data_IF_385382886485
#
_entry.id   IF_385382886485
#
_cell.length_a   1.000
_cell.length_b   1.000
_cell.length_c   1.000
_cell.angle_alpha   90.00
_cell.angle_beta   90.00
_cell.angle_gamma   90.00
#
_symmetry.space_group_name_H-M   'P 1'
#
loop_
_entity.id
_entity.type
_entity.pdbx_description
1 polymer ?
#
# COMPACT_ATOMS: atom_id res chain seq x y z
N UNK A 1 -64.68 36.42 -17.39
CA UNK A 1 -64.41 36.45 -15.56
C UNK A 1 -63.04 36.03 -15.69
N UNK A 2 -61.84 36.66 -15.17
CA UNK A 2 -60.82 36.19 -15.51
C UNK A 2 -59.74 35.53 -14.49
N UNK A 3 -59.14 34.51 -14.99
CA UNK A 3 -57.64 34.63 -15.44
C UNK A 3 -56.37 34.42 -13.81
N UNK A 4 -55.04 34.39 -14.12
CA UNK A 4 -54.30 33.57 -15.04
C UNK A 4 -53.04 32.61 -14.70
N UNK A 5 -52.69 31.47 -15.02
CA UNK A 5 -51.93 31.99 -16.32
C UNK A 5 -50.17 32.44 -15.72
N UNK A 6 -48.77 31.71 -16.16
CA UNK A 6 -47.80 32.01 -16.48
C UNK A 6 -46.75 31.03 -16.45
N UNK A 7 -45.90 31.46 -17.89
CA UNK A 7 -45.07 30.24 -18.43
C UNK A 7 -43.24 30.84 -18.34
N UNK A 8 -43.05 29.59 -18.04
CA UNK A 8 -41.42 28.87 -19.36
C UNK A 8 -40.65 29.74 -19.43
N UNK A 9 -38.91 29.21 -19.83
CA UNK A 9 -37.77 30.06 -20.32
C UNK A 9 -36.64 30.60 -19.77
N UNK A 10 -35.44 30.28 -19.49
CA UNK A 10 -34.23 30.66 -19.43
C UNK A 10 -33.90 31.08 -20.85
N UNK A 11 -32.39 31.80 -21.09
CA UNK A 11 -31.03 31.40 -20.24
C UNK A 11 -30.10 33.09 -20.56
N UNK A 12 -29.19 32.42 -19.54
CA UNK A 12 -27.51 33.46 -19.49
C UNK A 12 -27.58 35.11 -19.93
N UNK A 13 -26.89 36.01 -18.79
CA UNK A 13 -25.53 36.17 -19.28
C UNK A 13 -25.13 37.48 -18.54
N UNK A 14 -23.77 37.57 -17.94
CA UNK A 14 -22.63 38.62 -17.67
C UNK A 14 -22.26 39.39 -16.29
N UNK A 15 -21.35 39.82 -16.34
CA UNK A 15 -20.84 40.39 -15.22
C UNK A 15 -21.06 41.66 -14.73
N UNK A 16 -20.19 42.41 -14.04
CA UNK A 16 -20.08 43.76 -13.95
C UNK A 16 -20.15 44.58 -12.66
N UNK A 17 -18.89 45.36 -12.14
CA UNK A 17 -18.81 46.23 -11.35
C UNK A 17 -20.05 46.68 -10.33
N UNK A 18 -20.43 47.52 -9.13
CA UNK A 18 -19.80 48.83 -8.51
C UNK A 18 -20.70 49.09 -7.32
N UNK A 19 -20.46 48.98 -6.18
CA UNK A 19 -19.72 50.66 -5.25
C UNK A 19 -20.71 51.22 -5.26
N UNK A 20 -21.53 51.71 -4.41
CA UNK A 20 -21.49 52.71 -3.84
C UNK A 20 -22.17 53.27 -2.94
N UNK A 21 -21.63 53.89 -1.55
CA UNK A 21 -21.42 55.57 -1.09
C UNK A 21 -20.14 55.27 -0.02
N UNK A 22 -19.63 56.85 -0.71
CA UNK A 22 -19.33 57.81 -0.68
C UNK A 22 -19.86 58.25 0.56
N UNK A 23 -19.21 59.63 1.52
CA UNK A 23 -17.76 60.55 1.38
C UNK A 23 -18.14 61.14 2.05
N UNK A 24 -16.61 61.84 2.49
CA UNK A 24 -15.95 62.58 2.14
C UNK A 24 -15.26 63.48 2.86
N UNK A 25 -13.72 63.92 3.12
CA UNK A 25 -13.60 65.09 2.98
C UNK A 25 -13.54 66.10 4.53
N UNK A 26 -12.63 66.52 4.67
CA UNK A 26 -11.09 66.84 4.43
C UNK A 26 -10.54 68.01 5.53
N UNK A 27 -9.47 68.20 5.06
CA UNK A 27 -7.99 69.28 5.64
C UNK A 27 -7.33 68.67 6.90
N UNK A 28 -5.90 68.85 6.20
CA UNK A 28 -3.99 69.36 7.13
C UNK A 28 -4.41 69.97 8.08
N UNK A 29 -3.55 70.51 9.07
CA UNK A 29 -1.63 70.04 8.57
C UNK A 29 -1.51 69.86 10.30
N UNK A 30 0.42 69.84 9.13
CA UNK A 30 1.69 69.09 10.09
C UNK A 30 2.19 69.54 11.13
N UNK A 31 3.50 68.45 11.43
CA UNK A 31 4.32 68.36 12.27
C UNK A 31 4.51 68.32 13.56
N UNK A 32 5.45 66.98 13.95
CA UNK A 32 6.51 67.23 14.85
C UNK A 32 6.95 65.53 14.91
N UNK A 33 8.46 65.40 14.38
CA UNK A 33 9.17 64.11 14.59
C UNK A 33 10.04 64.42 16.23
N UNK A 34 10.13 62.62 16.43
CA UNK A 34 11.21 62.65 17.02
C UNK A 34 10.91 61.09 17.70
N UNK A 35 12.02 59.89 18.01
CA UNK A 35 12.56 59.10 17.22
C UNK A 35 12.73 57.63 17.45
N UNK A 36 13.00 56.77 16.45
CA UNK A 36 13.66 55.27 16.68
C UNK A 36 13.40 54.52 17.78
N UNK A 37 12.94 53.70 16.89
CA UNK A 37 12.87 52.16 17.63
C UNK A 37 13.93 51.16 17.36
N UNK A 38 14.79 50.55 17.93
CA UNK A 38 15.83 49.65 18.18
C UNK A 38 15.70 48.44 17.06
N UNK A 39 16.11 48.09 16.31
CA UNK A 39 16.12 46.63 15.87
C UNK A 39 16.52 45.17 16.25
N UNK A 40 15.79 43.97 16.25
CA UNK A 40 16.25 42.72 16.41
C UNK A 40 17.34 42.01 16.49
N UNK A 41 18.23 41.81 16.80
CA UNK A 41 19.43 40.76 16.78
C UNK A 41 19.08 39.71 15.98
N UNK A 42 20.18 40.26 14.09
CA UNK A 42 19.54 39.89 13.45
C UNK A 42 20.23 39.85 12.23
N UNK A 43 21.89 40.53 12.42
CA UNK A 43 22.71 40.39 11.23
C UNK A 43 24.18 40.83 11.39
N UNK A 44 24.80 39.91 12.32
CA UNK A 44 26.27 40.10 12.31
C UNK A 44 26.76 38.36 11.92
N UNK A 45 26.31 37.75 10.96
CA UNK A 45 27.37 36.91 9.83
C UNK A 45 27.50 36.93 8.59
N UNK A 46 27.02 37.84 8.26
CA UNK A 46 26.56 38.38 6.57
C UNK A 46 27.71 39.32 6.37
N UNK A 47 28.67 40.03 6.76
CA UNK A 47 30.00 40.46 6.93
C UNK A 47 31.43 40.04 6.75
N UNK A 48 31.59 38.36 6.67
CA UNK A 48 32.32 37.83 6.88
C UNK A 48 33.18 37.40 5.56
N UNK A 49 32.04 37.77 4.39
CA UNK A 49 32.03 37.69 2.78
C UNK A 49 32.60 38.92 2.49
N UNK A 50 33.64 40.18 2.91
CA UNK A 50 34.20 41.00 1.40
C UNK A 50 35.49 41.78 2.36
N UNK A 51 36.27 40.55 2.83
CA UNK A 51 37.55 40.99 2.61
C UNK A 51 39.06 39.89 2.06
N UNK A 52 38.61 39.50 1.20
CA UNK A 52 39.53 38.43 0.27
C UNK A 52 40.71 39.55 -0.94
N UNK A 53 41.69 40.19 0.09
CA UNK A 53 42.86 40.98 -0.76
C UNK A 53 43.64 40.64 0.09
N UNK A 54 44.99 40.32 -1.08
CA UNK A 54 46.18 39.77 -0.62
C UNK A 54 46.89 40.70 0.42
N UNK A 55 47.44 40.05 1.40
CA UNK A 55 48.60 41.13 1.79
C UNK A 55 49.75 41.50 1.65
N UNK A 56 49.65 42.16 0.27
CA UNK A 56 50.67 42.32 -0.64
C UNK A 56 50.66 43.60 -1.03
N UNK A 57 50.61 44.96 -0.32
CA UNK A 57 51.10 46.65 -0.37
C UNK A 57 50.30 46.79 0.85
N UNK A 58 51.15 47.22 2.19
CA UNK A 58 51.56 48.41 2.96
C UNK A 58 52.90 48.75 3.11
N UNK A 59 53.39 50.25 2.50
CA UNK A 59 54.56 50.62 2.51
C UNK A 59 54.34 51.98 3.66
N UNK A 60 54.63 51.18 5.29
CA UNK A 60 55.09 52.00 5.67
C UNK A 60 55.05 51.85 7.51
N UNK A 61 56.31 52.02 8.23
CA UNK A 61 56.56 52.03 9.62
C UNK A 61 55.27 52.88 10.76
N UNK A 62 55.03 53.41 10.38
CA UNK A 62 53.48 53.87 11.57
C UNK A 62 52.39 53.83 11.65
N UNK A 63 51.89 52.51 10.43
CA UNK A 63 50.82 51.53 11.06
C UNK A 63 50.62 50.54 11.51
N UNK A 64 52.03 50.43 11.84
CA UNK A 64 52.57 49.03 12.98
C UNK A 64 51.97 49.55 14.44
N UNK A 65 52.43 50.24 14.58
CA UNK A 65 52.36 51.12 16.26
C UNK A 65 50.96 51.34 16.59
N UNK A 66 49.46 51.87 15.53
CA UNK A 66 48.57 51.90 16.15
C UNK A 66 47.65 50.29 16.28
N UNK A 67 48.32 49.65 15.01
CA UNK A 67 47.34 48.13 15.62
C UNK A 67 48.24 47.30 16.63
N UNK A 68 49.30 47.26 16.91
CA UNK A 68 49.57 47.31 18.39
C UNK A 68 49.56 47.10 19.69
N UNK A 69 49.21 48.77 19.80
CA UNK A 69 48.49 49.48 20.91
C UNK A 69 47.00 49.33 20.88
N UNK A 70 45.88 48.98 20.02
CA UNK A 70 45.19 48.40 19.79
C UNK A 70 44.79 47.01 20.68
N UNK A 71 45.59 45.66 19.95
CA UNK A 71 45.68 44.44 20.88
C UNK A 71 45.98 44.68 22.18
N UNK A 72 47.19 45.05 22.70
CA UNK A 72 47.67 45.30 24.48
C UNK A 72 45.89 45.84 24.86
N UNK A 73 45.72 47.05 24.63
CA UNK A 73 44.10 47.33 25.39
C UNK A 73 43.09 46.07 25.04
N UNK A 74 42.79 45.14 23.96
CA UNK A 74 41.88 44.21 23.82
C UNK A 74 42.61 43.43 24.37
N UNK A 75 44.06 42.69 24.81
CA UNK A 75 44.61 42.00 25.79
C UNK A 75 44.50 42.35 27.33
N UNK A 76 44.66 43.69 27.67
CA UNK A 76 44.48 44.27 28.71
C UNK A 76 42.68 44.24 29.59
N UNK A 77 41.69 44.55 28.88
CA UNK A 77 40.63 44.07 28.79
C UNK A 77 39.93 42.72 28.85
N UNK A 78 40.76 41.43 28.78
CA UNK A 78 40.45 40.32 28.39
C UNK A 78 41.28 39.59 30.02
N UNK A 79 41.94 40.28 30.71
CA UNK A 79 42.59 39.82 31.58
C UNK A 79 42.15 40.78 32.97
N UNK A 80 41.50 41.58 33.04
CA UNK A 80 40.60 42.65 34.07
C UNK A 80 39.40 41.68 34.14
N UNK A 81 38.77 40.53 33.27
CA UNK A 81 37.64 40.41 33.54
C UNK A 81 38.04 38.52 34.80
N UNK A 82 38.83 38.25 34.17
CA UNK A 82 39.38 36.64 35.21
C UNK A 82 39.45 36.75 36.70
N UNK A 83 39.21 38.61 37.23
CA UNK A 83 39.62 38.59 38.63
C UNK A 83 38.27 39.20 39.49
N UNK A 84 37.10 38.70 38.97
CA UNK A 84 35.84 38.91 39.63
C UNK A 84 35.13 37.17 39.45
N UNK A 85 35.18 36.71 41.25
CA UNK A 85 34.54 35.35 40.85
C UNK A 85 32.89 35.26 40.33
N UNK A 86 32.07 35.32 39.41
CA UNK A 86 31.53 35.67 39.22
C UNK A 86 31.37 34.59 37.39
N UNK A 87 32.21 33.67 37.33
CA UNK A 87 32.49 32.67 36.23
C UNK A 87 31.81 31.53 36.78
N UNK A 88 30.87 31.37 37.43
CA UNK A 88 30.77 29.60 38.40
C UNK A 88 29.43 29.48 38.16
N UNK A 89 28.52 30.19 37.59
CA UNK A 89 26.78 30.19 38.39
C UNK A 89 26.64 30.73 36.30
N UNK A 90 26.73 30.02 35.44
CA UNK A 90 26.33 30.13 34.23
C UNK A 90 27.22 29.23 32.51
N UNK A 91 27.61 28.03 33.47
CA UNK A 91 27.64 27.00 32.13
C UNK A 91 26.26 26.59 32.42
N UNK A 92 25.24 26.48 31.49
CA UNK A 92 24.00 25.41 31.35
C UNK A 92 25.14 24.09 31.20
N UNK A 93 24.53 23.07 32.10
CA UNK A 93 24.75 21.64 31.91
C UNK A 93 25.22 21.35 30.28
N UNK A 94 26.16 21.61 30.06
CA UNK A 94 26.54 21.04 29.19
C UNK A 94 26.23 19.22 28.89
N UNK A 95 24.82 18.97 28.76
CA UNK A 95 25.14 17.28 28.09
C UNK A 95 25.88 17.56 27.17
N UNK A 96 27.26 16.57 27.13
CA UNK A 96 27.75 16.40 26.36
C UNK A 96 26.90 15.65 25.53
N UNK A 97 26.44 15.96 24.30
CA UNK A 97 25.68 15.70 23.32
C UNK A 97 26.40 13.70 22.81
N UNK A 98 26.26 13.10 23.49
CA UNK A 98 26.93 11.72 22.88
C UNK A 98 26.90 11.79 21.27
N UNK A 99 27.38 10.91 20.46
CA UNK A 99 27.14 10.26 19.00
C UNK A 99 26.33 9.28 19.18
N UNK A 100 25.38 8.78 18.81
CA UNK A 100 24.71 7.74 18.70
C UNK A 100 25.26 6.27 19.14
N UNK A 101 24.71 5.11 19.70
CA UNK A 101 25.77 3.96 19.17
C UNK A 101 24.33 2.70 18.84
N UNK A 102 25.03 2.10 18.00
CA UNK A 102 24.03 1.21 17.31
C UNK A 102 24.27 -0.19 17.98
N UNK A 103 23.54 -0.85 18.83
CA UNK A 103 23.93 -2.07 19.35
C UNK A 103 23.58 -3.31 18.46
N UNK A 104 22.34 -2.95 17.76
CA UNK A 104 21.16 -4.10 17.29
C UNK A 104 20.58 -3.44 15.92
N UNK A 105 20.11 -4.59 15.24
CA UNK A 105 18.88 -4.39 14.50
C UNK A 105 17.80 -5.98 14.80
N UNK A 106 16.69 -5.63 14.64
CA UNK A 106 15.82 -7.01 14.53
C UNK A 106 14.70 -7.35 13.88
N UNK A 107 14.46 -7.79 13.08
CA UNK A 107 14.87 -8.51 12.26
C UNK A 107 16.56 -8.80 11.44
N UNK A 108 17.38 -9.16 11.87
CA UNK A 108 18.62 -8.53 10.63
C UNK A 108 18.48 -9.05 9.28
N UNK A 109 17.32 -9.07 8.90
CA UNK A 109 17.31 -9.31 7.21
C UNK A 109 15.79 -9.23 6.87
N UNK A 110 15.32 -8.92 5.75
CA UNK A 110 14.35 -8.99 4.90
C UNK A 110 13.76 -8.68 3.69
N UNK A 111 12.94 -9.03 3.00
CA UNK A 111 13.02 -9.30 1.68
C UNK A 111 13.29 -8.02 0.33
N UNK A 112 13.91 -8.41 -0.55
CA UNK A 112 14.11 -7.22 -1.58
C UNK A 112 13.51 -5.73 -1.09
N UNK A 113 11.82 -6.41 -1.51
CA UNK A 113 10.34 -5.66 -1.76
C UNK A 113 10.74 -4.84 -0.48
N UNK A 114 11.09 -4.71 0.71
CA UNK A 114 10.74 -4.16 1.65
C UNK A 114 9.53 -4.94 2.61
N UNK A 115 9.25 -3.62 3.25
CA UNK A 115 8.22 -3.57 4.44
C UNK A 115 8.14 -4.56 5.60
N UNK A 116 9.60 -4.96 6.02
CA UNK A 116 10.28 -5.94 7.55
C UNK A 116 9.81 -4.80 8.53
N UNK A 117 9.05 -4.85 9.32
CA UNK A 117 8.92 -4.16 10.38
C UNK A 117 10.31 -4.31 11.52
N UNK A 118 11.09 -3.63 11.70
CA UNK A 118 12.54 -3.81 12.36
C UNK A 118 12.35 -2.80 13.54
N UNK A 119 13.03 -3.23 14.62
CA UNK A 119 13.71 -2.68 15.91
C UNK A 119 15.16 -2.31 15.92
N UNK A 120 15.70 -1.12 16.12
CA UNK A 120 16.87 -0.70 15.63
C UNK A 120 16.87 -0.85 17.94
N UNK A 121 18.26 -1.19 18.20
CA UNK A 121 18.17 -0.94 19.49
C UNK A 121 19.69 -0.22 19.98
N UNK A 122 20.49 0.67 21.08
CA UNK A 122 21.44 1.59 20.90
C UNK A 122 21.30 2.25 22.22
N UNK A 123 22.02 3.46 21.69
CA UNK A 123 22.05 4.69 23.02
C UNK A 123 22.34 5.98 22.38
N UNK A 124 21.66 6.81 22.81
CA UNK A 124 21.96 8.34 22.68
C UNK A 124 21.29 8.70 21.20
N UNK A 125 19.79 8.05 21.12
CA UNK A 125 18.90 8.21 19.97
C UNK A 125 18.15 9.40 20.64
N UNK A 126 18.03 10.42 19.67
CA UNK A 126 17.27 11.82 19.78
C UNK A 126 15.94 11.66 19.28
N UNK A 127 15.12 12.65 19.80
CA UNK A 127 13.63 12.51 19.03
C UNK A 127 13.88 12.90 17.61
N UNK A 128 14.82 13.81 16.69
CA UNK A 128 14.98 13.65 15.65
C UNK A 128 15.98 12.83 14.72
N UNK A 129 15.95 11.43 15.25
CA UNK A 129 16.73 10.93 14.80
C UNK A 129 16.12 10.01 13.49
N UNK A 130 16.88 9.91 12.65
CA UNK A 130 16.48 9.30 11.29
C UNK A 130 17.48 7.92 10.96
N UNK A 131 17.20 7.10 10.27
CA UNK A 131 17.42 6.00 9.81
C UNK A 131 17.54 5.47 8.29
N UNK A 132 18.73 5.24 8.25
CA UNK A 132 18.77 4.65 6.52
C UNK A 132 19.50 3.22 6.24
N UNK A 133 18.73 2.53 5.64
CA UNK A 133 19.02 1.11 5.66
C UNK A 133 19.53 0.97 4.16
N UNK A 134 21.01 0.87 3.83
CA UNK A 134 21.51 1.06 2.94
C UNK A 134 21.77 2.45 2.05
N UNK A 135 21.28 2.52 0.93
CA UNK A 135 20.75 3.98 0.43
C UNK A 135 19.28 4.39 0.58
N UNK A 136 18.67 3.70 1.27
CA UNK A 136 17.14 4.04 1.24
C UNK A 136 16.62 4.16 3.10
N UNK A 137 15.87 5.52 2.91
CA UNK A 137 15.42 6.23 4.23
C UNK A 137 14.58 5.14 5.16
N UNK A 138 14.48 4.75 6.20
CA UNK A 138 13.45 4.08 6.94
C UNK A 138 12.53 4.42 6.78
N UNK A 139 10.79 3.78 6.40
CA UNK A 139 9.76 4.49 6.42
C UNK A 139 9.03 3.89 7.78
N UNK A 140 7.78 4.95 8.13
CA UNK A 140 7.53 5.12 9.42
C UNK A 140 7.81 4.94 11.02
N UNK A 141 9.25 5.97 11.02
CA UNK A 141 9.70 5.79 11.85
C UNK A 141 9.56 6.50 12.84
N UNK A 142 9.34 5.35 14.18
CA UNK A 142 9.50 6.01 15.79
C UNK A 142 10.29 5.22 16.90
N UNK A 143 10.94 6.68 16.74
CA UNK A 143 11.56 6.81 18.17
C UNK A 143 11.06 6.51 19.41
N UNK A 144 11.54 5.60 19.68
CA UNK A 144 10.96 5.22 21.07
C UNK A 144 11.98 5.31 22.37
N UNK A 145 12.18 6.15 22.57
CA UNK A 145 12.99 6.82 23.38
C UNK A 145 14.86 6.66 22.78
N UNK A 146 15.17 6.98 23.80
CA UNK A 146 16.86 7.03 23.62
C UNK A 146 17.48 5.94 23.83
N UNK A 147 16.79 4.82 23.59
CA UNK A 147 17.56 3.53 23.23
C UNK A 147 17.03 2.50 22.22
N UNK A 148 15.84 2.74 21.65
CA UNK A 148 15.00 2.10 20.28
C UNK A 148 14.21 2.83 19.19
N UNK A 149 14.99 2.82 18.09
CA UNK A 149 14.05 3.11 16.81
C UNK A 149 13.14 1.78 16.30
N UNK A 150 11.87 2.08 15.86
CA UNK A 150 11.08 1.01 15.27
C UNK A 150 10.93 1.91 14.00
N UNK A 151 10.37 1.10 12.97
CA UNK A 151 10.17 1.35 11.16
C UNK A 151 9.99 0.61 10.59
N UNK A 152 9.75 0.39 9.19
CA UNK A 152 9.72 -0.57 8.37
C UNK A 152 10.89 -0.08 7.46
N UNK A 153 11.47 -0.90 7.11
CA UNK A 153 12.58 -1.62 5.63
C UNK A 153 12.13 -1.04 4.57
N UNK A 154 12.50 -0.54 4.13
CA UNK A 154 12.02 0.29 2.37
C UNK A 154 12.83 -0.93 1.36
N UNK A 155 12.25 -0.82 0.25
CA UNK A 155 12.74 -1.49 -0.80
C UNK A 155 14.11 -1.60 -1.02
N UNK A 156 14.90 -2.79 -1.25
CA UNK A 156 16.60 -2.63 -1.74
C UNK A 156 17.18 -3.71 -2.23
N UNK A 157 18.79 -3.46 -2.34
CA UNK A 157 19.09 -4.68 -3.59
C UNK A 157 19.37 -5.99 -2.48
N UNK A 158 19.33 -7.15 -3.36
CA UNK A 158 20.02 -8.38 -2.59
C UNK A 158 21.41 -7.99 -1.76
N UNK A 159 21.74 -8.59 -0.78
CA UNK A 159 22.84 -8.89 -0.25
C UNK A 159 23.14 -7.93 1.32
N UNK A 160 24.50 -7.65 2.14
CA UNK A 160 24.13 -6.84 3.37
C UNK A 160 24.31 -5.49 2.95
N UNK A 161 23.54 -5.05 3.90
CA UNK A 161 22.66 -3.47 3.91
C UNK A 161 23.69 -3.02 5.07
N UNK A 162 24.28 -2.08 5.07
CA UNK A 162 24.29 -0.95 6.43
C UNK A 162 23.29 -0.21 6.90
N UNK A 163 23.31 -0.04 8.57
CA UNK A 163 22.04 1.07 8.83
C UNK A 163 22.84 1.69 9.44
N UNK A 164 22.61 2.89 9.15
CA UNK A 164 22.76 4.66 9.77
C UNK A 164 22.06 4.82 9.99
N UNK A 165 22.29 5.33 11.78
CA UNK A 165 21.30 6.38 12.58
C UNK A 165 22.11 7.67 12.21
N UNK A 166 21.13 8.48 12.29
CA UNK A 166 21.82 10.59 12.30
C UNK A 166 20.72 10.85 13.46
N UNK A 167 21.80 11.24 14.12
CA UNK A 167 21.28 12.11 15.20
C UNK A 167 21.60 13.69 15.10
N UNK A 168 20.94 14.76 15.47
CA UNK A 168 21.77 16.30 16.11
C UNK A 168 22.98 15.86 16.37
N UNK A 169 23.87 15.22 16.80
CA UNK A 169 24.68 14.83 18.43
C UNK A 169 25.91 14.10 17.28
N UNK A 170 25.30 13.59 15.46
CA UNK A 170 26.47 12.68 14.78
C UNK A 170 25.88 11.52 14.03
N UNK A 171 26.67 11.01 13.62
CA UNK A 171 26.14 9.25 13.15
C UNK A 171 26.79 8.52 13.54
N UNK A 172 26.06 7.42 13.72
CA UNK A 172 26.97 5.66 13.79
C UNK A 172 26.37 4.58 13.01
N UNK A 173 27.51 4.12 12.37
CA UNK A 173 26.84 3.06 11.20
C UNK A 173 27.29 1.33 11.52
N UNK A 174 26.16 0.52 11.74
CA UNK A 174 26.25 -1.02 11.76
C UNK A 174 26.73 -1.23 10.49
N UNK A 175 27.81 -1.50 10.25
CA UNK A 175 27.76 -2.34 8.96
C UNK A 175 27.55 -3.69 8.75
N UNK A 176 26.88 -3.77 7.16
CA UNK A 176 26.35 -5.24 7.25
C UNK A 176 24.83 -5.56 8.01
N UNK A 177 24.45 -4.76 8.74
CA UNK A 177 23.83 -4.54 9.89
C UNK A 177 21.96 -5.71 9.48
N UNK A 178 21.67 -4.87 8.16
CA UNK A 178 20.90 -5.76 7.78
C UNK A 178 20.93 -6.60 6.67
N UNK A 179 20.41 -7.54 6.13
CA UNK A 179 20.52 -8.34 4.98
C UNK A 179 19.58 -7.82 4.31
N UNK A 180 19.32 -7.77 3.40
CA UNK A 180 18.45 -7.91 1.70
C UNK A 180 18.40 -9.22 1.20
N UNK A 181 17.58 -10.27 1.81
CA UNK A 181 17.10 -11.66 0.80
C UNK A 181 16.79 -11.30 0.17
N UNK A 182 16.89 -11.60 -1.26
CA UNK A 182 16.09 -11.71 -2.24
C UNK A 182 15.06 -12.82 -1.86
N UNK A 183 13.75 -12.08 -2.08
CA UNK A 183 13.10 -13.32 -2.55
C UNK A 183 13.46 -13.85 -3.77
N UNK A 184 13.44 -15.80 -3.41
CA UNK A 184 13.59 -16.56 -4.78
C UNK A 184 11.96 -15.80 -5.59
N UNK A 185 12.02 -15.48 -6.69
CA UNK A 185 11.43 -15.21 -7.83
C UNK A 185 10.25 -16.42 -6.83
N UNK A 186 8.93 -15.78 -6.31
CA UNK A 186 8.35 -17.01 -6.02
C UNK A 186 8.13 -18.08 -7.26
N UNK A 187 8.52 -19.06 -7.59
CA UNK A 187 7.56 -19.92 -8.51
C UNK A 187 6.24 -19.77 -8.25
N UNK A 188 5.94 -18.90 -9.36
CA UNK A 188 4.71 -18.53 -9.66
C UNK A 188 3.61 -20.03 -8.77
N UNK A 189 2.92 -20.26 -7.67
CA UNK A 189 2.47 -21.60 -7.61
C UNK A 189 1.01 -21.22 -7.82
N UNK A 190 -0.12 -22.55 -8.03
CA UNK A 190 -1.24 -22.43 -8.17
C UNK A 190 -1.66 -23.51 -7.32
N UNK A 191 -3.01 -24.14 -6.87
CA UNK A 191 -3.73 -24.91 -6.35
C UNK A 191 -3.90 -25.76 -7.24
N UNK A 192 -3.35 -27.23 -7.22
CA UNK A 192 -4.16 -28.15 -7.84
C UNK A 192 -5.20 -28.88 -7.01
N UNK A 193 -6.27 -28.75 -7.51
CA UNK A 193 -7.55 -29.68 -7.43
C UNK A 193 -7.56 -31.50 -7.90
N UNK A 194 -7.84 -32.18 -7.31
CA UNK A 194 -8.23 -33.43 -7.71
C UNK A 194 -9.61 -33.76 -8.23
N UNK A 195 -10.86 -33.03 -7.58
CA UNK A 195 -11.99 -33.68 -7.83
C UNK A 195 -12.57 -34.65 -7.20
N UNK A 196 -11.68 -35.17 -5.67
CA UNK A 196 -11.95 -36.02 -5.14
C UNK A 196 -12.79 -35.31 -3.71
N UNK A 197 -11.77 -34.31 -3.16
CA UNK A 197 -11.96 -34.13 -1.70
C UNK A 197 -11.29 -32.90 -1.76
N UNK A 198 -10.22 -32.28 -2.75
CA UNK A 198 -9.33 -30.78 -2.13
C UNK A 198 -10.41 -29.88 -2.48
N UNK A 199 -10.53 -28.84 -1.18
CA UNK A 199 -10.88 -27.33 -0.75
C UNK A 199 -9.64 -26.77 -0.29
N UNK A 200 -10.16 -25.24 -0.31
CA UNK A 200 -9.51 -24.36 0.60
C UNK A 200 -10.65 -23.84 1.19
N UNK A 201 -10.81 -24.05 2.74
CA UNK A 201 -11.90 -23.17 3.77
C UNK A 201 -10.91 -22.09 4.38
N UNK A 202 -11.71 -20.91 3.73
CA UNK A 202 -12.04 -19.49 4.21
C UNK A 202 -12.91 -19.34 5.24
N UNK A 203 -12.65 -19.02 6.82
CA UNK A 203 -13.32 -18.96 7.66
C UNK A 203 -14.35 -17.53 7.62
N UNK A 204 -15.68 -17.29 8.39
CA UNK A 204 -16.52 -16.69 8.22
C UNK A 204 -16.08 -15.09 8.42
N UNK A 205 -16.08 -14.70 7.64
CA UNK A 205 -16.26 -12.87 7.89
C UNK A 205 -16.45 -11.86 6.71
N UNK A 206 -17.57 -11.10 7.67
CA UNK A 206 -18.07 -9.73 7.58
C UNK A 206 -17.58 -8.81 6.05
N UNK A 207 -16.76 -8.82 6.17
CA UNK A 207 -16.35 -8.83 4.46
C UNK A 207 -16.26 -9.43 3.16
N UNK A 208 -16.81 -10.37 3.46
CA UNK A 208 -17.36 -11.59 2.47
C UNK A 208 -18.74 -11.63 2.49
N UNK A 209 -19.48 -11.13 3.46
CA UNK A 209 -20.84 -11.39 3.54
C UNK A 209 -21.74 -10.04 3.04
N UNK A 210 -21.61 -10.31 1.52
CA UNK A 210 -21.20 -8.92 0.71
C UNK A 210 -22.91 -9.03 0.20
N UNK A 211 -24.24 -7.83 0.87
CA UNK A 211 -25.15 -7.60 0.07
C UNK A 211 -25.21 -6.75 -0.65
N UNK A 212 -24.93 -5.81 -1.10
CA UNK A 212 -24.15 -4.63 -2.20
C UNK A 212 -23.69 -5.44 -3.60
N UNK A 213 -23.03 -4.78 -4.35
CA UNK A 213 -22.43 -5.35 -5.85
C UNK A 213 -21.19 -6.05 -5.43
N UNK A 214 -20.97 -6.89 -6.18
CA UNK A 214 -19.41 -8.02 -6.06
C UNK A 214 -19.49 -8.00 -7.21
N UNK A 215 -17.56 -8.68 -7.25
CA UNK A 215 -17.01 -9.51 -8.09
C UNK A 215 -15.82 -10.42 -7.45
N UNK A 216 -16.27 -11.86 -8.01
CA UNK A 216 -15.71 -12.65 -7.54
C UNK A 216 -14.26 -13.29 -9.04
N UNK A 217 -13.19 -13.76 -9.09
CA UNK A 217 -12.80 -13.58 -10.28
C UNK A 217 -11.70 -14.89 -9.75
N UNK A 218 -11.06 -15.36 -10.72
CA UNK A 218 -10.08 -16.43 -10.78
C UNK A 218 -9.15 -16.65 -11.96
N UNK A 219 -8.09 -16.56 -12.05
CA UNK A 219 -7.38 -18.04 -12.55
C UNK A 219 -7.58 -19.10 -13.16
N UNK A 220 -8.01 -20.00 -13.97
CA UNK A 220 -8.67 -21.80 -14.04
C UNK A 220 -7.72 -22.29 -15.19
N UNK A 221 -7.23 -23.31 -15.00
CA UNK A 221 -6.65 -24.56 -15.94
C UNK A 221 -7.57 -25.39 -15.96
N UNK A 222 -8.66 -25.85 -16.66
CA UNK A 222 -9.60 -27.09 -16.44
C UNK A 222 -9.36 -28.08 -17.77
N UNK A 223 -9.67 -29.59 -17.04
CA UNK A 223 -9.14 -30.63 -17.96
C UNK A 223 -10.70 -30.66 -18.91
N UNK A 224 -9.92 -31.60 -19.78
CA UNK A 224 -11.62 -31.50 -21.35
C UNK A 224 -12.95 -31.97 -20.60
N UNK A 225 -12.88 -32.65 -19.42
CA UNK A 225 -14.00 -33.02 -18.87
C UNK A 225 -13.68 -33.28 -17.38
N UNK A 226 -14.64 -33.07 -16.71
CA UNK A 226 -15.13 -33.28 -15.45
C UNK A 226 -15.21 -34.32 -15.03
N UNK A 227 -14.82 -35.28 -14.37
CA UNK A 227 -15.13 -37.03 -13.69
C UNK A 227 -15.70 -36.72 -12.35
N UNK A 228 -17.19 -36.13 -12.39
CA UNK A 228 -17.65 -36.14 -11.19
C UNK A 228 -19.28 -36.41 -11.82
N UNK A 229 -20.04 -36.45 -10.72
CA UNK A 229 -21.69 -37.32 -10.98
C UNK A 229 -22.07 -36.29 -10.58
N UNK A 230 -21.54 -35.27 -10.36
CA UNK A 230 -22.89 -33.60 -9.94
C UNK A 230 -22.90 -32.80 -11.25
N UNK A 231 -24.16 -32.11 -11.53
CA UNK A 231 -24.11 -30.68 -12.42
C UNK A 231 -22.70 -29.49 -12.61
N UNK A 232 -22.25 -29.36 -11.01
CA UNK A 232 -21.82 -27.99 -11.15
C UNK A 232 -20.70 -28.45 -9.82
N UNK A 233 -19.41 -27.88 -10.43
CA UNK A 233 -17.90 -28.08 -9.26
C UNK A 233 -17.55 -26.73 -8.97
N UNK A 234 -17.40 -26.08 -7.78
CA UNK A 234 -17.27 -24.98 -7.15
C UNK A 234 -15.62 -24.25 -7.67
N UNK A 235 -15.46 -23.06 -8.26
CA UNK A 235 -14.48 -22.58 -8.67
C UNK A 235 -14.51 -21.68 -7.08
N UNK A 236 -14.96 -20.86 -6.45
CA UNK A 236 -15.32 -20.66 -5.39
C UNK A 236 -17.10 -20.11 -5.09
N UNK A 237 -17.22 -20.40 -3.34
CA UNK A 237 -18.69 -20.18 -3.14
C UNK A 237 -18.43 -19.70 -2.11
N UNK A 238 -18.98 -19.20 -1.44
CA UNK A 238 -19.54 -18.83 -0.22
C UNK A 238 -21.04 -19.28 0.62
N UNK A 239 -21.34 -20.77 0.53
CA UNK A 239 -23.22 -20.95 0.51
C UNK A 239 -23.18 -21.74 1.82
N UNK A 240 -24.18 -21.85 2.48
CA UNK A 240 -24.83 -22.20 3.44
C UNK A 240 -26.34 -23.38 2.98
N UNK A 241 -26.00 -24.31 3.87
CA UNK A 241 -27.60 -25.10 3.90
C UNK A 241 -28.68 -24.19 5.02
N UNK A 242 -28.64 -23.23 5.08
CA UNK A 242 -29.30 -22.57 6.01
C UNK A 242 -30.44 -21.72 4.86
N UNK A 243 -31.86 -22.49 4.84
CA UNK A 243 -32.61 -21.80 3.74
C UNK A 243 -33.83 -20.99 4.42
N UNK A 244 -33.24 -20.02 5.58
CA UNK A 244 -34.37 -19.49 6.59
C UNK A 244 -33.87 -17.94 6.25
N UNK A 245 -32.12 -17.96 6.12
CA UNK A 245 -31.45 -16.58 6.83
C UNK A 245 -30.92 -15.77 5.46
N UNK A 246 -29.89 -16.96 5.14
CA UNK A 246 -28.60 -16.80 4.57
C UNK A 246 -28.28 -16.74 2.88
N UNK A 247 -27.81 -15.53 2.41
CA UNK A 247 -27.67 -15.33 1.21
C UNK A 247 -26.65 -15.99 1.21
N UNK A 248 -26.40 -16.15 -0.53
CA UNK A 248 -25.29 -17.19 -1.00
C UNK A 248 -24.98 -17.05 -2.48
N UNK A 249 -23.66 -16.87 -2.81
CA UNK A 249 -23.13 -16.83 -4.17
C UNK A 249 -22.13 -17.90 -4.48
N UNK A 250 -22.10 -18.53 -5.45
CA UNK A 250 -21.15 -19.16 -6.45
C UNK A 250 -20.63 -18.83 -7.62
N UNK A 251 -19.20 -19.07 -8.08
CA UNK A 251 -18.86 -19.11 -8.90
C UNK A 251 -18.23 -20.41 -9.49
N UNK A 252 -18.90 -21.47 -10.29
CA UNK A 252 -18.64 -22.50 -10.57
C UNK A 252 -18.71 -23.27 -11.90
N UNK A 253 -18.50 -24.30 -12.46
CA UNK A 253 -18.52 -24.59 -13.53
C UNK A 253 -19.22 -25.84 -13.84
N UNK A 254 -20.26 -25.87 -14.91
CA UNK A 254 -21.22 -27.33 -15.23
C UNK A 254 -19.77 -28.09 -16.06
N UNK A 255 -20.42 -29.52 -15.05
CA UNK A 255 -19.38 -30.58 -15.30
C UNK A 255 -19.51 -31.45 -16.39
N UNK A 256 -20.67 -31.18 -17.18
CA UNK A 256 -20.87 -31.97 -18.44
C UNK A 256 -20.01 -30.98 -19.58
N UNK A 257 -19.83 -29.53 -19.81
CA UNK A 257 -19.05 -28.81 -20.77
C UNK A 257 -18.43 -27.92 -20.34
N UNK A 258 -18.03 -28.04 -19.20
CA UNK A 258 -17.13 -27.04 -19.07
C UNK A 258 -17.39 -25.49 -18.51
N UNK A 259 -18.64 -24.96 -18.70
CA UNK A 259 -18.85 -23.62 -18.94
C UNK A 259 -19.04 -22.76 -17.71
N UNK A 260 -18.45 -21.65 -17.56
CA UNK A 260 -19.19 -21.07 -16.68
C UNK A 260 -20.05 -20.82 -15.93
N UNK A 261 -20.13 -20.89 -14.67
CA UNK A 261 -21.63 -21.24 -14.44
C UNK A 261 -21.81 -19.60 -12.68
N UNK A 262 -22.68 -18.48 -12.65
CA UNK A 262 -22.51 -17.64 -11.58
C UNK A 262 -24.05 -17.58 -11.12
N UNK A 263 -24.07 -18.03 -9.64
CA UNK A 263 -25.52 -18.17 -9.13
C UNK A 263 -25.12 -17.51 -7.91
N UNK A 264 -26.49 -17.31 -7.51
CA UNK A 264 -26.82 -16.33 -6.13
C UNK A 264 -28.14 -17.05 -5.61
N UNK A 265 -28.13 -16.73 -4.66
CA UNK A 265 -29.50 -17.17 -3.88
C UNK A 265 -29.66 -16.60 -2.34
N UNK A 266 -30.92 -16.49 -2.37
CA UNK A 266 -31.10 -15.76 -0.83
C UNK A 266 -31.54 -16.28 -0.03
N UNK A 267 -31.14 -17.51 0.28
CA UNK A 267 -31.18 -18.51 1.38
C UNK A 267 -33.02 -18.15 1.86
N UNK A 268 -34.11 -18.14 1.07
CA UNK A 268 -35.59 -18.74 1.77
C UNK A 268 -36.50 -18.92 0.49
N UNK A 269 -35.21 -19.25 -1.15
CA UNK A 269 -36.15 -19.57 -2.33
C UNK A 269 -36.16 -18.84 -3.29
N UNK A 270 -35.59 -17.93 -3.40
CA UNK A 270 -35.06 -17.34 -4.59
C UNK A 270 -33.35 -17.79 -4.70
N UNK A 271 -33.54 -18.33 -6.16
CA UNK A 271 -32.16 -18.82 -7.08
C UNK A 271 -31.91 -18.04 -8.04
N UNK A 272 -31.00 -17.72 -8.39
CA UNK A 272 -30.86 -17.15 -10.12
C UNK A 272 -29.42 -17.72 -10.71
N UNK A 273 -29.49 -17.88 -11.98
CA UNK A 273 -28.31 -18.64 -12.18
C UNK A 273 -27.93 -18.41 -13.90
N UNK A 274 -26.88 -17.87 -13.93
CA UNK A 274 -26.32 -17.29 -15.47
C UNK A 274 -24.91 -18.27 -15.14
N UNK A 275 -25.69 -18.69 -16.56
CA UNK A 275 -24.32 -19.58 -17.67
C UNK A 275 -23.78 -19.07 -18.78
N UNK A 276 -22.28 -19.54 -18.62
CA UNK A 276 -21.61 -18.94 -20.16
C UNK A 276 -21.98 -19.91 -21.36
N UNK A 277 -20.28 -19.48 -22.34
CA UNK A 277 -20.94 -20.81 -23.44
C UNK A 277 -19.77 -21.18 -23.82
N UNK A 278 -18.47 -20.55 -23.33
CA UNK A 278 -17.08 -20.77 -23.50
C UNK A 278 -17.27 -22.05 -22.84
N UNK A 279 -16.53 -23.76 -23.58
CA UNK A 279 -16.12 -24.04 -22.90
C UNK A 279 -14.29 -23.76 -22.02
N UNK A 280 -14.40 -23.86 -20.94
CA UNK A 280 -13.49 -23.81 -20.29
C UNK A 280 -12.15 -24.65 -20.10
N UNK A 281 -12.85 -26.08 -20.69
CA UNK A 281 -12.06 -27.59 -20.44
C UNK A 281 -11.46 -27.55 -21.75
N UNK A 282 -10.03 -26.86 -21.36
CA UNK A 282 -8.73 -26.95 -22.79
C UNK A 282 -7.86 -26.94 -22.40
N UNK A 283 -7.27 -27.55 -21.06
CA UNK A 283 -6.26 -27.53 -20.43
C UNK A 283 -5.28 -26.38 -20.80
N UNK A 284 -5.79 -24.93 -20.36
CA UNK A 284 -4.84 -23.64 -21.12
C UNK A 284 -5.71 -22.86 -19.13
N UNK A 285 -4.93 -21.63 -19.09
CA UNK A 285 -5.37 -21.14 -18.24
C UNK A 285 -6.28 -19.76 -18.84
N UNK A 286 -7.49 -19.94 -18.35
CA UNK A 286 -8.75 -18.81 -18.74
C UNK A 286 -8.48 -18.10 -17.59
N UNK A 287 -8.74 -16.61 -17.38
CA UNK A 287 -9.46 -15.65 -16.71
C UNK A 287 -10.80 -15.88 -16.39
N UNK A 288 -11.45 -15.94 -15.53
CA UNK A 288 -12.70 -15.78 -15.32
C UNK A 288 -13.64 -15.23 -14.36
N UNK A 289 -14.15 -14.25 -14.71
CA UNK A 289 -15.07 -13.76 -13.35
C UNK A 289 -16.61 -13.41 -13.48
N UNK A 290 -17.36 -12.89 -12.52
CA UNK A 290 -18.79 -13.11 -11.97
C UNK A 290 -18.69 -11.63 -10.98
N UNK A 291 -20.15 -10.80 -11.84
CA UNK A 291 -19.80 -9.76 -11.87
C UNK A 291 -21.74 -9.78 -11.32
N UNK A 292 -21.86 -9.05 -10.01
CA UNK A 292 -23.03 -8.90 -9.62
C UNK A 292 -23.26 -7.25 -9.32
N UNK A 293 -23.74 -6.47 -10.07
CA UNK A 293 -24.03 -4.96 -9.97
C UNK A 293 -25.92 -5.06 -9.67
N UNK A 294 -26.25 -3.50 -9.18
CA UNK A 294 -27.41 -3.34 -9.05
C UNK A 294 -28.70 -3.63 -9.58
N UNK A 295 -28.12 -3.77 -11.33
CA UNK A 295 -29.02 -4.32 -12.62
C UNK A 295 -29.14 -5.79 -12.75
N UNK A 296 -27.89 -6.10 -12.79
CA UNK A 296 -27.28 -7.48 -13.99
C UNK A 296 -26.46 -8.75 -12.75
N UNK A 297 -26.49 -9.51 -13.17
CA UNK A 297 -25.90 -10.32 -13.12
C UNK A 297 -25.01 -10.21 -14.31
N UNK A 298 -23.09 -10.88 -14.42
CA UNK A 298 -22.62 -10.42 -15.36
C UNK A 298 -21.60 -11.86 -15.59
N UNK A 299 -20.71 -12.67 -16.85
CA UNK A 299 -19.98 -13.36 -16.53
C UNK A 299 -18.57 -13.39 -17.47
N UNK A 300 -18.08 -13.17 -17.14
CA UNK A 300 -16.58 -12.94 -18.12
C UNK A 300 -15.54 -13.88 -18.74
N UNK A 301 -15.22 -14.08 -19.47
CA UNK A 301 -13.74 -14.84 -19.63
C UNK A 301 -12.57 -14.17 -20.39
N UNK A 302 -11.55 -14.24 -19.99
CA UNK A 302 -10.57 -13.69 -20.77
C UNK A 302 -10.79 -12.03 -20.59
N UNK A 303 -11.44 -11.56 -19.68
CA UNK A 303 -12.23 -9.86 -19.35
C UNK A 303 -13.01 -9.38 -20.50
N UNK A 304 -13.59 -10.71 -21.34
CA UNK A 304 -14.78 -10.58 -22.33
C UNK A 304 -15.60 -10.79 -21.72
N UNK A 305 -16.91 -9.51 -21.77
CA UNK A 305 -18.16 -10.50 -21.47
C UNK A 305 -18.72 -11.32 -22.51
N UNK A 306 -19.33 -12.33 -21.54
CA UNK A 306 -19.50 -13.67 -22.62
C UNK A 306 -21.28 -13.58 -22.30
N UNK A 307 -21.88 -13.11 -20.94
CA UNK A 307 -23.21 -13.56 -20.26
C UNK A 307 -23.68 -12.42 -19.32
N UNK A 308 -24.86 -11.94 -19.84
CA UNK A 308 -25.53 -10.91 -18.95
C UNK A 308 -26.63 -11.14 -18.50
N UNK A 309 -27.53 -11.32 -17.51
CA UNK A 309 -29.19 -11.18 -17.09
C UNK A 309 -29.62 -10.15 -16.76
N UNK A 310 -30.37 -9.41 -16.31
CA UNK A 310 -31.14 -8.30 -15.33
C UNK A 310 -31.15 -9.64 -14.40
N UNK A 311 -31.03 -8.82 -13.17
CA UNK A 311 -30.67 -9.64 -11.24
C UNK A 311 -32.63 -9.34 -10.97
N UNK A 312 -32.47 -10.35 -10.58
CA UNK A 312 -34.09 -11.09 -10.21
C UNK A 312 -34.36 -10.99 -8.51
N UNK A 313 -32.85 -11.43 -7.78
CA UNK A 313 -32.73 -12.16 -6.61
C UNK A 313 -31.79 -11.30 -5.66
N UNK A 314 -32.61 -10.75 -4.55
CA UNK A 314 -31.98 -10.33 -3.70
C UNK A 314 -30.77 -10.75 -3.29
N UNK A 315 -29.41 -10.00 -2.22
CA UNK A 315 -28.73 -10.95 -1.38
C UNK A 315 -28.77 -10.74 0.00
N UNK A 316 -28.67 -11.63 0.63
CA UNK A 316 -28.84 -11.49 2.21
C UNK A 316 -27.60 -11.86 2.76
N UNK A 317 -27.67 -11.65 4.28
CA UNK A 317 -26.18 -11.82 5.09
C UNK A 317 -25.77 -13.27 5.00
N UNK A 318 -24.56 -13.45 5.09
CA UNK A 318 -23.96 -14.74 4.82
C UNK A 318 -22.92 -15.22 5.83
N UNK A 319 -23.11 -16.10 6.99
CA UNK A 319 -22.54 -16.71 7.73
C UNK A 319 -21.23 -18.12 7.53
N UNK A 320 -21.92 -18.31 6.36
CA UNK A 320 -20.83 -19.75 5.92
C UNK A 320 -19.22 -19.25 5.64
N UNK A 321 -18.84 -20.37 6.19
CA UNK A 321 -17.21 -19.87 5.24
C UNK A 321 -16.96 -20.18 3.73
N UNK A 322 -16.23 -19.11 3.28
CA UNK A 322 -16.05 -19.15 1.47
C UNK A 322 -15.16 -20.57 1.61
N UNK A 323 -15.03 -20.64 0.12
CA UNK A 323 -14.78 -22.48 -0.05
C UNK A 323 -13.80 -22.00 -1.57
N UNK A 324 -12.97 -22.36 -1.80
CA UNK A 324 -12.27 -22.54 -3.26
C UNK A 324 -11.85 -23.67 -3.58
N UNK A 325 -12.28 -24.39 -4.60
CA UNK A 325 -11.74 -25.63 -5.18
C UNK A 325 -13.32 -26.67 -4.96
N UNK A 326 -13.99 -26.60 -3.47
CA UNK A 326 -14.71 -27.46 -2.95
C UNK A 326 -15.66 -27.10 -2.19
N UNK A 327 -16.64 -28.14 -1.69
CA UNK A 327 -17.54 -28.31 -0.43
C UNK A 327 -17.93 -29.49 -0.46
N UNK A 328 -17.56 -29.69 1.13
CA UNK A 328 -17.93 -31.55 1.58
C UNK A 328 -18.83 -32.05 2.13
N UNK A 329 -20.23 -30.67 1.92
CA UNK A 329 -21.54 -31.11 2.26
C UNK A 329 -22.72 -29.92 2.16
N UNK A 330 -23.04 -29.91 0.96
CA UNK A 330 -23.75 -28.60 0.29
C UNK A 330 -25.33 -29.41 -0.56
N UNK A 331 -26.31 -29.12 0.35
CA UNK A 331 -27.76 -29.91 -0.50
C UNK A 331 -27.47 -31.16 -0.67
N UNK A 332 -26.45 -32.24 0.52
CA UNK A 332 -26.50 -33.24 0.69
C UNK A 332 -25.35 -33.56 -0.65
N UNK A 333 -24.83 -32.98 -1.40
CA UNK A 333 -23.87 -33.30 -2.70
C UNK A 333 -22.40 -32.86 -1.71
N UNK A 334 -21.68 -33.47 -2.45
CA UNK A 334 -20.09 -33.22 -2.40
C UNK A 334 -19.58 -32.77 -3.44
N UNK A 335 -19.21 -31.86 -4.21
CA UNK A 335 -18.87 -31.27 -5.08
C UNK A 335 -17.36 -30.72 -4.85
N UNK A 336 -16.37 -31.22 -6.04
CA UNK A 336 -14.72 -30.58 -5.89
C UNK A 336 -14.65 -30.64 -7.40
N UNK A 337 -13.70 -29.80 -7.37
CA UNK A 337 -13.18 -29.43 -8.54
C UNK A 337 -11.83 -29.65 -9.08
N UNK A 338 -11.74 -30.21 -10.54
CA UNK A 338 -11.16 -30.86 -11.04
C UNK A 338 -10.41 -30.18 -11.71
N UNK A 339 -8.81 -29.74 -11.43
CA UNK A 339 -8.04 -28.41 -12.28
C UNK A 339 -6.98 -27.71 -11.18
N UNK A 340 -6.60 -26.59 -12.21
CA UNK A 340 -5.60 -25.52 -11.05
C UNK A 340 -6.50 -24.29 -11.17
N UNK A 341 -6.15 -23.45 -9.88
CA UNK A 341 -6.80 -22.49 -9.89
C UNK A 341 -5.47 -21.61 -9.56
N UNK A 342 -5.79 -20.06 -9.29
CA UNK A 342 -4.56 -19.22 -9.14
C UNK A 342 -5.22 -17.67 -9.08
N UNK A 343 -4.99 -16.85 -8.34
CA UNK A 343 -5.27 -15.55 -8.76
C UNK A 343 -6.62 -15.48 -7.82
N UNK A 344 -7.28 -15.88 -7.29
CA UNK A 344 -8.39 -15.70 -6.46
C UNK A 344 -8.75 -14.47 -5.71
N UNK A 345 -9.71 -13.52 -6.43
CA UNK A 345 -10.12 -12.48 -5.78
C UNK A 345 -11.46 -11.82 -5.41
N UNK A 346 -11.75 -11.48 -4.14
CA UNK A 346 -13.44 -10.96 -4.46
C UNK A 346 -13.23 -9.49 -3.91
N UNK A 347 -14.10 -8.81 -5.10
CA UNK A 347 -14.33 -7.39 -4.25
C UNK A 347 -15.34 -7.01 -4.20
N UNK A 348 -15.83 -6.17 -3.23
CA UNK A 348 -17.33 -5.69 -2.74
C UNK A 348 -17.78 -4.45 -4.22
N UNK A 349 -17.24 -4.54 -4.93
CA UNK A 349 -18.00 -3.78 -5.99
C UNK A 349 -17.73 -4.34 -7.63
N UNK A 350 -18.85 -4.13 -8.34
CA UNK A 350 -18.90 -4.70 -9.64
C UNK A 350 -18.27 -3.58 -10.11
N UNK A 351 -17.01 -4.45 -10.45
CA UNK A 351 -15.67 -4.53 -11.43
C UNK A 351 -16.34 -4.19 -13.06
N UNK A 352 -15.90 -3.04 -13.73
CA UNK A 352 -16.05 -3.04 -15.39
C UNK A 352 -15.45 -3.52 -15.91
N UNK A 353 -15.60 -4.03 -17.52
CA UNK A 353 -14.90 -5.20 -17.96
C UNK A 353 -13.48 -4.35 -18.48
N UNK A 354 -13.14 -2.65 -18.12
CA UNK A 354 -11.82 -2.16 -18.20
C UNK A 354 -10.73 -2.74 -16.64
N UNK A 355 -11.39 -2.62 -15.61
CA UNK A 355 -10.86 -2.93 -14.85
C UNK A 355 -10.82 -4.36 -14.40
N UNK A 356 -11.53 -5.20 -15.05
CA UNK A 356 -10.77 -6.72 -14.87
C UNK A 356 -10.05 -7.11 -16.19
N UNK A 357 -9.80 -6.23 -17.29
CA UNK A 357 -8.60 -6.70 -17.99
C UNK A 357 -7.34 -5.62 -17.71
N UNK A 358 -7.38 -4.76 -16.99
CA UNK A 358 -6.25 -3.81 -16.57
C UNK A 358 -5.68 -4.67 -15.03
N UNK A 359 -6.46 -5.50 -14.61
CA UNK A 359 -6.09 -6.31 -13.33
C UNK A 359 -5.88 -7.93 -13.22
N UNK A 360 -6.66 -8.17 -14.56
CA UNK A 360 -6.03 -10.02 -14.62
C UNK A 360 -4.85 -10.34 -14.68
N UNK A 361 -3.61 -9.72 -15.56
CA UNK A 361 -2.30 -10.15 -15.69
C UNK A 361 -1.56 -9.15 -14.81
N UNK A 362 -1.73 -8.69 -13.67
CA UNK A 362 -1.06 -8.48 -12.69
C UNK A 362 -1.51 -8.68 -11.42
N UNK A 363 -0.30 -8.93 -10.10
CA UNK A 363 -0.97 -8.49 -8.86
C UNK A 363 -1.30 -7.22 -8.38
N UNK A 364 -2.54 -7.35 -7.46
CA UNK A 364 -3.21 -6.30 -7.21
C UNK A 364 -2.71 -5.46 -5.51
N UNK A 365 -2.68 -4.68 -5.11
CA UNK A 365 -2.43 -3.95 -4.38
C UNK A 365 -3.18 -4.15 -2.83
N UNK A 366 -2.74 -4.85 -1.38
CA UNK A 366 -4.07 -4.99 -0.55
C UNK A 366 -4.74 -3.80 -0.03
N UNK A 367 -4.08 -2.18 -0.97
CA UNK A 367 -5.20 -1.38 -0.48
C UNK A 367 -6.05 -1.10 -1.65
N UNK A 368 -6.32 -1.63 -2.59
CA UNK A 368 -7.02 -1.43 -3.38
C UNK A 368 -8.76 -1.75 -3.16
N UNK A 369 -8.90 -0.19 -3.56
CA UNK A 369 -10.66 0.33 -3.05
C UNK A 369 -11.49 -0.74 -3.67
N UNK A 370 -12.34 -1.35 -2.76
CA UNK A 370 -13.34 -3.05 -2.77
C UNK A 370 -12.78 -4.02 -2.89
N UNK A 371 -11.17 -4.35 -2.44
CA UNK A 371 -10.71 -5.56 -2.45
C UNK A 371 -10.90 -5.98 -1.50
N UNK A 372 -11.87 -7.21 -1.11
CA UNK A 372 -12.32 -7.74 0.48
C UNK A 372 -11.69 -9.60 0.55
N UNK A 373 -10.72 -9.72 -0.42
CA UNK A 373 -10.62 -10.70 -0.43
C UNK A 373 -9.06 -11.20 -1.23
N UNK A 374 -8.02 -11.45 -0.96
CA UNK A 374 -7.28 -11.84 -2.62
C UNK A 374 -6.08 -12.88 -2.03
N UNK A 375 -6.51 -13.79 -2.41
CA UNK A 375 -5.72 -15.39 -2.71
C UNK A 375 -4.58 -15.68 -3.79
N UNK A 376 -3.44 -15.48 -3.72
CA UNK A 376 -2.50 -15.09 -4.63
C UNK A 376 -2.00 -17.01 -5.40
N UNK A 377 -2.03 -17.89 -4.02
CA UNK A 377 -2.09 -19.09 -4.37
C UNK A 377 -0.45 -19.24 -4.85
N UNK A 378 0.36 -18.48 -3.93
CA UNK A 378 1.67 -18.86 -4.70
C UNK A 378 2.34 -19.72 -3.27
N UNK A 379 1.78 -20.34 -2.21
CA UNK A 379 2.48 -20.98 -1.08
C UNK A 379 3.15 -22.01 -1.56
N UNK A 380 4.05 -22.40 -0.68
CA UNK A 380 4.80 -23.69 -1.03
C UNK A 380 4.58 -24.69 -0.86
N UNK A 381 5.01 -25.95 -1.25
CA UNK A 381 4.40 -27.19 -1.07
C UNK A 381 4.07 -28.02 0.41
N UNK A 382 4.33 -27.37 1.33
CA UNK A 382 4.07 -28.24 2.64
C UNK A 382 3.46 -26.93 3.43
N UNK A 383 2.81 -25.70 2.93
CA UNK A 383 1.90 -24.71 3.56
C UNK A 383 0.61 -25.01 3.55
N UNK A 384 0.35 -25.09 4.87
CA UNK A 384 -1.70 -25.43 4.95
C UNK A 384 -2.35 -24.05 4.87
N UNK A 385 -1.66 -22.87 5.32
CA UNK A 385 -2.32 -21.60 5.15
C UNK A 385 -1.83 -21.32 4.15
N UNK A 386 -3.41 -20.34 3.92
CA UNK A 386 -3.44 -19.95 2.42
C UNK A 386 -3.77 -18.41 2.28
N UNK A 387 -2.83 -17.53 2.46
CA UNK A 387 -2.29 -16.66 3.01
C UNK A 387 -3.56 -15.21 1.83
N UNK A 388 -4.97 -14.45 2.61
CA UNK A 388 -5.09 -13.29 1.84
C UNK A 388 -4.40 -12.01 2.15
N UNK A 389 -4.00 -11.59 0.82
CA UNK A 389 -3.47 -10.53 0.57
C UNK A 389 -3.81 -8.94 0.37
N UNK A 390 -4.95 -9.12 0.51
CA UNK A 390 -5.88 -7.97 1.08
C UNK A 390 -5.64 -7.42 1.69
N UNK A 391 -6.74 -5.91 2.61
CA UNK A 391 -6.95 -5.36 3.77
C UNK A 391 -7.07 -6.64 4.92
N UNK A 392 -7.89 -7.29 4.55
CA UNK A 392 -9.15 -7.50 5.35
C UNK A 392 -8.54 -9.07 6.25
N UNK A 393 -7.62 -9.73 5.62
CA UNK A 393 -6.63 -10.97 6.66
C UNK A 393 -7.01 -12.23 6.34
N UNK A 394 -8.25 -12.73 5.35
CA UNK A 394 -9.25 -13.87 5.28
C UNK A 394 -8.29 -14.91 5.09
N UNK A 395 -7.48 -15.19 5.88
CA UNK A 395 -6.58 -16.64 5.19
C UNK A 395 -7.52 -17.57 5.50
N UNK A 396 -7.29 -18.91 4.51
CA UNK A 396 -7.58 -19.80 4.28
C UNK A 396 -6.66 -20.81 4.92
N UNK A 397 -7.07 -22.63 4.83
CA UNK A 397 -6.65 -23.53 5.35
C UNK A 397 -6.93 -24.56 4.21
N UNK A 398 -5.75 -25.30 3.71
CA UNK A 398 -5.50 -26.51 2.92
C UNK A 398 -6.98 -27.42 3.46
N UNK A 399 -7.57 -28.23 2.54
CA UNK A 399 -8.43 -28.97 3.68
C UNK A 399 -9.86 -28.60 4.72
N UNK A 400 -9.95 -29.34 5.51
CA UNK A 400 -10.80 -28.99 6.95
C UNK A 400 -9.69 -28.94 8.45
N UNK A 401 -8.77 -29.22 7.98
CA UNK A 401 -7.55 -29.18 9.08
C UNK A 401 -6.32 -28.59 8.87
N UNK A 402 -5.93 -28.16 10.17
CA UNK A 402 -4.32 -27.63 10.10
C UNK A 402 -3.09 -28.67 10.04
N UNK A 403 -3.60 -30.00 8.89
CA UNK A 403 -2.74 -31.04 9.64
C UNK A 403 -2.81 -31.20 7.90
N UNK A 404 -0.69 -31.20 6.65
CA UNK A 404 -1.00 -31.67 5.64
C UNK A 404 -1.84 -32.93 5.30
N UNK A 405 -2.79 -33.25 4.94
CA UNK A 405 -3.73 -34.26 4.24
C UNK A 405 -3.54 -34.60 2.97
N UNK A 406 -3.83 -36.18 2.05
CA UNK A 406 -3.95 -36.57 1.46
C UNK A 406 -4.86 -36.14 0.66
N UNK A 407 -6.08 -35.39 1.15
CA UNK A 407 -7.14 -34.77 0.85
C UNK A 407 -6.98 -33.12 0.45
N UNK A 408 -5.91 -32.69 0.97
CA UNK A 408 -5.52 -31.24 0.27
C UNK A 408 -5.16 -30.99 -0.82
N UNK A 409 -5.72 -29.86 -1.64
CA UNK A 409 -5.30 -29.35 -3.14
C UNK A 409 -4.20 -29.67 -2.85
N UNK A 410 -2.68 -29.59 -3.78
CA UNK A 410 -1.76 -30.20 -4.24
C UNK A 410 -1.05 -28.70 -4.83
N UNK A 411 -0.07 -27.91 -4.21
CA UNK A 411 0.79 -27.12 -4.77
C UNK A 411 1.76 -27.23 -6.10
N UNK A 412 1.39 -26.33 -6.87
CA UNK A 412 2.00 -27.24 -8.25
C UNK A 412 2.47 -25.51 -9.09
N UNK A 413 3.23 -25.59 -9.73
CA UNK A 413 4.00 -24.33 -10.28
C UNK A 413 2.76 -24.01 -11.48
N UNK A 414 2.80 -22.41 -11.19
CA UNK A 414 1.82 -21.76 -12.52
C UNK A 414 2.83 -21.19 -13.21
N UNK A 415 1.88 -21.07 -14.23
CA UNK A 415 2.68 -20.54 -15.84
C UNK A 415 1.50 -19.53 -16.20
N UNK A 416 0.53 -19.39 -15.44
CA UNK A 416 -0.91 -18.45 -15.46
C UNK A 416 0.56 -17.07 -16.17
N UNK A 417 -0.24 -16.08 -17.32
CA UNK A 417 0.14 -15.04 -17.47
C UNK A 417 0.03 -13.94 -16.39
N UNK A 418 0.26 -13.82 -15.64
CA UNK A 418 0.78 -12.71 -14.71
C UNK A 418 2.13 -11.83 -14.39
N UNK A 419 1.65 -10.67 -14.59
CA UNK A 419 3.23 -9.72 -15.33
C UNK A 419 3.75 -9.90 -13.70
N UNK A 420 4.79 -10.12 -12.77
CA UNK A 420 5.97 -9.61 -11.99
C UNK A 420 5.92 -8.19 -12.19
N UNK A 421 5.70 -7.46 -11.53
CA UNK A 421 6.30 -5.52 -11.81
C UNK A 421 7.45 -5.85 -12.47
N UNK A 422 7.65 -4.80 -13.76
CA UNK A 422 8.52 -4.68 -14.22
C UNK A 422 9.31 -3.18 -13.67
N UNK A 423 10.53 -3.59 -13.13
CA UNK A 423 10.43 -1.99 -12.60
C UNK A 423 10.97 -1.70 -13.69
N UNK A 424 10.51 0.13 -14.02
CA UNK A 424 10.39 0.56 -15.31
C UNK A 424 12.25 0.99 -15.63
N UNK A 425 12.64 -0.03 -17.05
CA UNK A 425 13.98 0.32 -17.63
C UNK A 425 13.99 1.73 -18.16
N UNK A 426 14.38 2.43 -17.20
CA UNK A 426 14.49 3.90 -17.12
C UNK A 426 15.55 3.73 -18.63
N UNK A 427 14.82 4.27 -19.87
CA UNK A 427 15.48 4.68 -21.35
C UNK A 427 16.26 5.55 -21.08
N UNK A 428 17.69 5.61 -21.10
CA UNK A 428 18.74 6.89 -21.00
C UNK A 428 18.11 7.33 -22.54
N UNK A 429 17.26 8.28 -22.46
CA UNK A 429 17.36 9.19 -23.78
C UNK A 429 18.86 9.81 -23.85
N UNK A 430 19.77 9.35 -24.48
CA UNK A 430 20.81 10.27 -25.13
C UNK A 430 20.57 11.48 -26.06
N UNK A 431 20.29 12.74 -25.31
CA UNK A 431 20.62 13.71 -26.07
C UNK A 431 21.82 13.99 -26.53
N UNK A 432 22.42 13.66 -28.03
CA UNK A 432 22.79 14.29 -28.77
C UNK A 432 22.86 15.60 -29.02
N UNK A 433 24.18 16.20 -28.68
CA UNK A 433 24.31 17.56 -29.17
C UNK A 433 25.00 17.63 -30.24
N UNK A 434 24.13 18.18 -31.06
CA UNK A 434 25.04 18.89 -32.53
C UNK A 434 25.80 20.14 -32.07
N UNK A 435 26.88 19.83 -32.61
CA UNK A 435 27.83 20.89 -33.23
C UNK A 435 27.77 21.03 -34.61
#
# INVERSE_FOLDING_TARGET
>A
MPAPMLRYDQPHSEEWHEQASQGGESGQPAATRSPSTSPPFGSALTDIACMRGPLSRVRSAKDRKGAIMKLIHLLCNLISLTSSGLLLMLLPLFALAQAPQINSIAPRSGLTLGGTHVTISGFHFDSLASVTIGCSPLENVAVLGDTKIAGNVPAGLTGPADVTVATSSGNDTLSGGFTYVAGRPAARNALRFDGADDMVEVPDHPALSIMGDFTVEAWVRLPPSQDTATYTSPIVCKASNNFTTTGNYWLNIQNDDNHLVFAIGDGIGGYQVLVGSTNLGVDRWMHVAAVRSESSLSVYVNGLLENATPRNVAQRPNDAPLRIGGVPSMHGSLLFLEGVVDEVRVWNTARTVQELQDAMHRSVHSSERGLVGYWTLNGRRDEQTVPDSSATSNNGVLGTSSNVEGSDPTWVTSDAPIRSKRTPTRHLSATVSDE
#
